data_IF_152412030777
#
_entry.id   IF_152412030777
#
_cell.length_a   1.000
_cell.length_b   1.000
_cell.length_c   1.000
_cell.angle_alpha   90.00
_cell.angle_beta   90.00
_cell.angle_gamma   90.00
#
_symmetry.space_group_name_H-M   'P 1'
#
loop_
_entity.id
_entity.type
_entity.pdbx_description
1 polymer ?
#
# COMPACT_ATOMS: atom_id res chain seq x y z
N UNK A 1 15.22 24.90 -11.17
CA UNK A 1 15.00 24.61 -9.20
C UNK A 1 13.42 24.88 -9.48
N UNK A 2 13.00 25.69 -9.81
CA UNK A 2 11.11 25.83 -9.76
C UNK A 2 10.71 24.82 -10.36
N UNK A 3 10.89 23.64 -11.31
CA UNK A 3 10.10 22.39 -11.76
C UNK A 3 10.39 21.23 -10.84
N UNK A 4 11.75 21.26 -10.09
CA UNK A 4 12.10 20.73 -8.59
C UNK A 4 10.79 20.71 -7.82
N UNK A 5 10.89 22.04 -7.23
CA UNK A 5 10.06 22.43 -6.33
C UNK A 5 7.89 22.44 -6.39
N UNK A 6 8.13 22.24 -7.59
CA UNK A 6 6.30 22.16 -7.85
C UNK A 6 6.53 20.47 -7.62
N UNK A 7 7.40 19.70 -8.52
CA UNK A 7 7.54 18.50 -8.47
C UNK A 7 7.55 17.89 -6.77
N UNK A 8 8.24 18.12 -6.01
CA UNK A 8 8.33 17.61 -4.39
C UNK A 8 6.73 18.48 -3.88
N UNK A 9 6.17 19.14 -3.92
CA UNK A 9 4.98 19.90 -3.21
C UNK A 9 4.19 19.11 -3.89
N UNK A 10 4.01 18.75 -5.19
CA UNK A 10 2.88 17.67 -5.84
C UNK A 10 2.66 16.17 -4.69
N UNK A 11 4.36 15.92 -4.82
CA UNK A 11 4.21 14.38 -3.89
C UNK A 11 3.80 14.61 -2.83
N UNK A 12 4.22 15.88 -1.85
CA UNK A 12 3.65 15.54 -0.69
C UNK A 12 2.17 16.48 -0.46
N UNK A 13 1.37 16.77 -1.35
CA UNK A 13 -0.34 17.16 -1.24
C UNK A 13 -0.83 15.56 -1.55
N UNK A 14 -0.04 14.48 -2.66
CA UNK A 14 -0.43 13.58 -3.18
C UNK A 14 -0.13 12.42 -2.15
N UNK A 15 0.80 12.43 -1.07
CA UNK A 15 1.17 11.65 0.11
C UNK A 15 0.10 12.06 1.50
N UNK A 16 -0.13 13.16 1.72
CA UNK A 16 -1.32 13.62 2.78
C UNK A 16 -2.63 12.99 2.39
N UNK A 17 -2.85 13.31 0.63
CA UNK A 17 -3.95 12.96 0.86
C UNK A 17 -4.49 11.41 0.48
N UNK A 18 -3.19 10.60 -0.23
CA UNK A 18 -3.61 9.30 0.46
C UNK A 18 -3.05 8.96 1.94
N UNK A 19 -2.68 9.43 2.64
CA UNK A 19 -2.79 9.31 4.53
C UNK A 19 -3.63 9.42 5.16
N UNK A 20 -4.57 10.67 4.39
CA UNK A 20 -6.11 11.07 4.80
C UNK A 20 -6.62 9.91 4.34
N UNK A 21 -6.92 9.14 3.01
CA UNK A 21 -7.70 8.30 2.47
C UNK A 21 -7.98 6.93 3.38
N UNK A 22 -6.55 6.45 3.36
CA UNK A 22 -6.55 5.42 4.50
C UNK A 22 -6.88 5.32 5.81
N UNK A 23 -6.69 6.64 6.48
CA UNK A 23 -7.49 6.88 7.88
C UNK A 23 -8.84 7.28 7.30
N UNK A 24 -9.30 7.87 6.13
CA UNK A 24 -10.77 7.08 6.30
C UNK A 24 -11.39 5.85 6.06
N UNK A 25 -10.32 5.42 5.57
CA UNK A 25 -10.99 3.81 4.61
C UNK A 25 -10.73 2.83 6.10
N UNK A 26 -9.59 2.97 7.23
CA UNK A 26 -9.92 2.78 8.74
C UNK A 26 -10.93 3.02 9.16
N UNK A 27 -11.77 4.47 9.43
CA UNK A 27 -12.62 4.50 10.13
C UNK A 27 -13.88 3.65 9.63
N UNK A 28 -13.81 3.47 8.04
CA UNK A 28 -15.11 2.95 7.59
C UNK A 28 -14.89 1.32 7.36
N UNK A 29 -14.17 0.42 7.82
CA UNK A 29 -14.02 -0.65 8.28
C UNK A 29 -14.26 -0.89 9.49
N UNK A 30 -13.94 -0.30 10.56
CA UNK A 30 -14.44 0.02 12.28
C UNK A 30 -15.80 0.35 12.34
N UNK A 31 -16.49 1.30 11.73
CA UNK A 31 -17.97 2.09 12.20
C UNK A 31 -18.85 1.56 10.92
N UNK A 32 -18.74 0.54 9.40
CA UNK A 32 -18.98 0.57 8.52
C UNK A 32 -19.99 -0.86 8.65
N UNK A 33 -21.11 -1.27 7.92
CA UNK A 33 -21.63 -2.37 7.17
C UNK A 33 -20.18 -3.44 6.52
N UNK A 34 -19.74 -4.32 6.66
CA UNK A 34 -18.97 -5.65 6.62
C UNK A 34 -19.15 -5.31 5.26
N UNK A 35 -21.04 -5.98 5.09
CA UNK A 35 -21.45 -6.54 3.46
C UNK A 35 -21.33 -5.46 2.23
N UNK A 36 -21.33 -4.13 3.09
CA UNK A 36 -21.86 -2.88 1.69
C UNK A 36 -20.14 -2.50 1.60
N UNK A 37 -19.09 -2.48 2.89
CA UNK A 37 -17.91 -2.16 2.37
C UNK A 37 -17.05 -3.44 1.25
N UNK A 38 -17.16 -4.78 1.62
CA UNK A 38 -17.26 -5.74 0.79
C UNK A 38 -17.33 -5.53 -0.44
N UNK A 39 -18.76 -5.06 -0.75
CA UNK A 39 -19.15 -4.92 -2.01
C UNK A 39 -18.58 -3.69 -2.98
N UNK A 40 -18.55 -2.97 -2.05
CA UNK A 40 -17.81 -1.32 -2.55
C UNK A 40 -16.28 -1.72 -3.03
N UNK A 41 -15.08 -2.12 -2.41
CA UNK A 41 -13.98 -2.54 -2.26
C UNK A 41 -13.52 -3.69 -2.94
N UNK A 42 -14.78 -4.28 -3.38
CA UNK A 42 -14.52 -5.74 -4.43
C UNK A 42 -14.71 -4.65 -5.82
N UNK A 43 -13.74 -4.51 -6.07
CA UNK A 43 -13.66 -3.35 -7.05
C UNK A 43 -12.04 -3.57 -8.16
N UNK A 44 -12.05 -3.65 -9.61
CA UNK A 44 -10.95 -4.09 -10.07
C UNK A 44 -10.30 -2.74 -10.12
N UNK A 45 -10.92 -1.24 -10.15
CA UNK A 45 -10.36 -0.05 -10.42
C UNK A 45 -9.83 0.08 -8.50
N UNK A 46 -10.29 -0.22 -7.34
CA UNK A 46 -9.71 -0.09 -6.39
C UNK A 46 -8.70 -0.88 -5.80
N UNK A 47 -8.72 -2.05 -6.57
CA UNK A 47 -7.38 -2.69 -5.84
C UNK A 47 -6.29 -2.46 -7.23
N UNK A 48 -6.68 -2.09 -7.98
CA UNK A 48 -5.34 -1.35 -9.16
C UNK A 48 -5.06 -0.02 -7.93
N UNK A 49 -5.70 0.61 -7.56
CA UNK A 49 -4.99 1.59 -6.99
C UNK A 49 -4.62 1.44 -5.79
N UNK A 50 -4.73 0.95 -4.85
CA UNK A 50 -3.95 0.04 -3.74
C UNK A 50 -2.46 -0.38 -4.25
N UNK A 51 -2.82 -1.12 -5.68
CA UNK A 51 -1.50 -1.69 -6.08
C UNK A 51 -0.40 -0.61 -6.41
N UNK A 52 -0.82 0.39 -7.40
CA UNK A 52 -0.34 1.43 -7.27
C UNK A 52 0.21 2.70 -6.13
N UNK A 53 -0.37 2.83 -5.29
CA UNK A 53 -0.30 3.29 -4.04
C UNK A 53 0.89 2.62 -3.20
N UNK A 54 0.59 1.57 -3.24
CA UNK A 54 1.57 0.42 -2.46
C UNK A 54 2.79 0.38 -3.12
N UNK A 55 2.80 0.31 -4.36
CA UNK A 55 4.56 0.32 -5.88
C UNK A 55 5.07 1.81 -5.38
N UNK A 56 4.15 2.86 -5.08
CA UNK A 56 4.56 4.49 -4.84
C UNK A 56 5.11 3.92 -3.55
N UNK A 57 5.12 3.92 -2.44
CA UNK A 57 5.27 3.59 -1.19
C UNK A 57 7.10 2.84 -1.03
N UNK A 58 6.64 1.86 -1.46
CA UNK A 58 7.92 0.81 -2.05
C UNK A 58 9.02 1.51 -2.41
N UNK A 59 9.19 2.25 -3.41
CA UNK A 59 10.07 2.81 -4.13
C UNK A 59 10.63 3.73 -3.04
N UNK A 60 9.77 4.49 -2.20
CA UNK A 60 10.72 5.50 -1.48
C UNK A 60 10.14 5.12 -0.01
N UNK A 61 11.18 3.88 0.70
CA UNK A 61 11.35 3.11 1.67
C UNK A 61 12.51 3.43 2.41
N UNK A 62 12.98 4.07 2.46
CA UNK A 62 13.94 4.99 3.20
C UNK A 62 13.41 6.03 4.04
N UNK A 63 12.37 6.59 4.28
CA UNK A 63 11.78 7.19 4.58
C UNK A 63 10.47 6.39 5.82
N UNK A 64 10.40 6.94 6.86
CA UNK A 64 9.86 6.21 7.63
C UNK A 64 7.89 6.39 7.60
N UNK A 65 7.64 7.12 7.04
CA UNK A 65 6.06 7.83 6.34
C UNK A 65 6.47 6.73 5.41
N UNK A 66 6.95 6.62 4.73
CA UNK A 66 6.67 5.77 3.32
C UNK A 66 6.53 4.56 4.05
N UNK A 67 7.09 3.99 5.06
CA UNK A 67 6.77 2.45 5.38
C UNK A 67 5.98 2.25 5.78
N UNK A 68 5.48 2.64 6.96
CA UNK A 68 4.37 3.39 7.55
C UNK A 68 2.92 3.05 6.99
N UNK A 69 2.94 3.53 5.80
CA UNK A 69 2.33 3.93 5.04
C UNK A 69 2.08 2.98 3.75
N UNK A 70 2.70 1.95 3.38
CA UNK A 70 3.18 0.99 3.12
C UNK A 70 2.11 -0.25 3.94
N UNK A 71 2.79 -0.39 4.94
CA UNK A 71 1.96 -0.95 6.14
C UNK A 71 0.76 -0.88 6.13
N UNK A 72 0.19 0.31 6.20
CA UNK A 72 -1.41 0.57 6.41
C UNK A 72 -2.10 0.29 5.13
N UNK A 73 -1.46 0.26 4.04
CA UNK A 73 -2.56 -0.23 3.09
C UNK A 73 -2.35 -1.59 2.96
N UNK A 74 -1.21 -2.30 3.35
CA UNK A 74 -1.28 -3.96 3.52
C UNK A 74 -2.32 -4.28 4.25
N UNK A 75 -2.54 -3.37 5.32
CA UNK A 75 -3.60 -4.09 6.02
C UNK A 75 -4.94 -3.60 5.48
N UNK A 76 -4.84 -3.02 5.15
CA UNK A 76 -6.20 -2.19 4.07
C UNK A 76 -6.13 -3.90 3.15
N UNK A 77 -5.57 -3.84 2.21
CA UNK A 77 -5.48 -4.72 1.39
C UNK A 77 -6.22 -6.81 1.98
N UNK A 78 -5.21 -6.63 3.19
CA UNK A 78 -6.00 -8.08 4.20
C UNK A 78 -7.33 -7.78 4.48
N UNK A 79 -7.53 -6.63 5.13
CA UNK A 79 -9.10 -6.35 5.40
C UNK A 79 -10.36 -6.92 4.06
N UNK A 80 -9.75 -6.30 3.39
CA UNK A 80 -10.69 -6.60 1.69
C UNK A 80 -10.74 -8.06 1.67
N UNK A 81 -9.24 -8.79 1.40
CA UNK A 81 -9.33 -10.20 1.40
C UNK A 81 -10.11 -10.77 2.29
N UNK A 82 -10.11 -10.59 3.35
CA UNK A 82 -10.99 -11.04 4.61
C UNK A 82 -12.66 -11.19 4.57
N UNK A 83 -13.16 -9.70 3.95
CA UNK A 83 -14.46 -9.53 3.47
C UNK A 83 -14.72 -10.11 2.11
N UNK A 84 -13.96 -9.75 1.33
CA UNK A 84 -14.38 -10.33 -0.18
C UNK A 84 -12.91 -11.25 -0.41
N UNK A 85 -12.80 -12.67 -0.54
CA UNK A 85 -12.22 -13.54 -0.59
C UNK A 85 -12.06 -13.33 -2.30
N UNK A 86 -13.10 -12.99 -3.39
CA UNK A 86 -12.93 -12.93 -4.93
C UNK A 86 -12.18 -11.72 -5.12
N UNK A 87 -12.09 -10.64 -4.40
CA UNK A 87 -11.55 -9.61 -4.85
C UNK A 87 -10.40 -9.69 -5.94
N UNK A 88 -10.04 -8.85 -6.85
CA UNK A 88 -9.50 -8.89 -8.22
C UNK A 88 -8.10 -8.87 -7.96
N UNK A 89 -7.49 -9.27 -6.64
CA UNK A 89 -5.82 -9.19 -6.64
C UNK A 89 -4.67 -10.09 -7.50
N UNK A 90 -5.71 -11.25 -7.92
CA UNK A 90 -5.03 -11.99 -9.16
C UNK A 90 -4.93 -11.51 -10.08
N UNK A 91 -6.12 -10.76 -10.95
CA UNK A 91 -6.64 -9.83 -12.18
C UNK A 91 -5.73 -9.24 -12.22
N UNK A 92 -5.42 -8.08 -11.60
CA UNK A 92 -4.98 -6.88 -11.33
C UNK A 92 -3.49 -7.26 -11.41
N UNK A 93 -3.12 -8.37 -10.62
CA UNK A 93 -1.58 -8.66 -11.12
C UNK A 93 -0.67 -8.51 -9.37
N UNK A 94 -1.46 -7.74 -8.71
CA UNK A 94 -1.28 -7.45 -7.51
C UNK A 94 -0.77 -8.78 -6.52
N UNK A 95 -1.11 -9.82 -6.43
CA UNK A 95 -0.71 -10.76 -5.62
C UNK A 95 0.27 -11.48 -6.20
N UNK A 96 0.65 -11.17 -7.35
CA UNK A 96 1.74 -11.72 -7.88
C UNK A 96 3.47 -10.85 -7.60
N UNK A 97 3.01 -9.99 -7.20
CA UNK A 97 3.59 -8.58 -6.95
C UNK A 97 4.15 -8.50 -5.15
N UNK A 98 2.75 -8.68 -4.31
CA UNK A 98 3.06 -8.45 -2.99
C UNK A 98 4.03 -10.40 -2.96
N UNK A 99 3.62 -11.48 -3.58
CA UNK A 99 4.31 -12.61 -3.48
C UNK A 99 5.82 -12.28 -3.83
N UNK A 100 6.10 -11.30 -4.77
CA UNK A 100 7.45 -11.35 -5.20
C UNK A 100 8.00 -10.16 -3.73
N UNK A 101 7.44 -9.78 -3.72
CA UNK A 101 8.16 -8.87 -2.46
C UNK A 101 8.33 -9.66 -0.97
N UNK A 102 7.21 -10.53 -0.33
CA UNK A 102 7.31 -11.50 0.06
C UNK A 102 8.37 -12.61 0.31
N UNK A 103 8.65 -12.70 -1.52
CA UNK A 103 9.47 -14.39 -1.53
C UNK A 103 10.55 -14.02 -1.40
N UNK A 104 10.54 -12.74 -1.71
CA UNK A 104 12.65 -11.95 -1.67
C UNK A 104 13.09 -12.44 -0.55
N UNK A 105 14.35 -13.56 -0.40
CA UNK A 105 15.22 -13.38 0.72
C UNK A 105 15.62 -11.93 1.12
N UNK A 106 16.30 -11.50 1.44
CA UNK A 106 16.99 -10.06 2.11
C UNK A 106 18.30 -10.03 1.23
N UNK A 107 18.50 -10.80 0.27
CA UNK A 107 19.45 -10.70 -0.64
C UNK A 107 19.73 -9.10 -1.67
N UNK A 108 21.01 -8.96 -1.53
CA UNK A 108 21.35 -7.62 -1.60
C UNK A 108 20.72 -7.50 -3.39
N UNK A 109 19.66 -6.76 -4.00
CA UNK A 109 19.51 -6.54 -5.40
C UNK A 109 19.82 -5.94 -5.97
N UNK A 110 20.44 -5.71 -6.80
CA UNK A 110 20.34 -4.38 -7.67
C UNK A 110 18.91 -4.20 -9.10
N UNK A 111 18.21 -4.73 -8.56
CA UNK A 111 16.51 -4.03 -8.79
C UNK A 111 16.37 -2.80 -8.16
N UNK A 112 16.13 -1.79 -8.94
CA UNK A 112 15.54 -0.61 -8.49
C UNK A 112 14.26 -0.04 -7.96
N UNK A 113 13.28 -1.08 -8.00
CA UNK A 113 12.03 -1.21 -6.45
C UNK A 113 12.39 -2.32 -6.17
N UNK A 114 13.73 -2.67 -5.59
CA UNK A 114 13.79 -3.34 -4.08
C UNK A 114 15.20 -3.18 -3.60
N UNK A 115 16.17 -2.64 -4.14
CA UNK A 115 17.29 -1.89 -3.86
C UNK A 115 17.56 -1.08 -2.63
N UNK A 116 16.02 -0.17 -2.54
CA UNK A 116 15.72 0.15 -1.23
C UNK A 116 15.12 -0.66 0.27
N UNK A 117 14.41 -1.32 -0.43
CA UNK A 117 13.26 -2.36 -0.14
C UNK A 117 13.83 -3.58 0.75
N UNK A 118 13.92 -3.06 2.13
CA UNK A 118 14.01 -4.28 3.07
C UNK A 118 12.41 -4.29 4.31
N UNK A 119 12.06 -5.75 4.15
CA UNK A 119 10.98 -6.22 5.35
C UNK A 119 11.56 -6.56 6.21
N UNK A 120 12.22 -5.46 7.34
CA UNK A 120 12.87 -6.29 8.67
C UNK A 120 11.69 -6.87 9.32
N UNK A 121 11.52 -7.32 10.01
CA UNK A 121 11.11 -8.02 11.20
C UNK A 121 11.22 -7.58 12.21
N UNK A 122 10.60 -5.98 12.40
CA UNK A 122 10.76 -5.02 14.06
C UNK A 122 9.92 -5.04 15.31
N UNK A 123 10.28 -5.48 16.17
CA UNK A 123 9.29 -5.50 17.24
C UNK A 123 8.37 -4.34 17.50
N UNK A 124 9.01 -3.05 16.96
CA UNK A 124 8.45 -1.80 17.12
C UNK A 124 7.29 -1.89 15.99
N UNK A 125 7.34 -2.59 15.24
CA UNK A 125 5.92 -2.57 14.25
C UNK A 125 4.64 -2.92 14.60
N UNK A 126 5.07 -3.30 15.99
CA UNK A 126 3.59 -4.19 16.96
C UNK A 126 3.02 -2.70 18.05
N UNK A 127 3.87 -1.77 17.96
CA UNK A 127 3.25 -0.72 18.64
C UNK A 127 2.13 0.87 18.26
#
# INVERSE_FOLDING_TARGET
MLLTVSWSLKRRESFRLLFRTIELLWNIFENGDEEQIGEQLNSRLTISLLQEAFLGQITQSHSHYHRQLRNDILVVCSLIIGLKPDAPFVETGFAKQLLLFASFPELRSNNPLVKNFKLTKSQEDFE
#
